data_IF_467384453163
#
_entry.id   IF_467384453163
#
_cell.length_a   1.000
_cell.length_b   1.000
_cell.length_c   1.000
_cell.angle_alpha   90.00
_cell.angle_beta   90.00
_cell.angle_gamma   90.00
#
_symmetry.space_group_name_H-M   'P 1'
#
loop_
_entity.id
_entity.type
_entity.pdbx_description
1 polymer ?
#
# COMPACT_ATOMS: atom_id res chain seq x y z
N UNK A 1 -13.89 -4.59 12.21
CA UNK A 1 -13.49 -5.78 11.23
C UNK A 1 -12.43 -6.58 11.43
N UNK A 2 -12.52 -7.86 11.08
CA UNK A 2 -11.76 -8.73 11.66
C UNK A 2 -10.56 -8.82 10.43
N UNK A 3 -9.61 -8.18 10.94
CA UNK A 3 -8.30 -8.75 9.89
C UNK A 3 -7.75 -10.37 9.82
N UNK A 4 -6.70 -10.63 8.88
CA UNK A 4 -6.53 -12.30 8.47
C UNK A 4 -5.04 -11.42 8.43
N UNK A 5 -4.54 -12.22 9.84
CA UNK A 5 -2.93 -11.54 9.99
C UNK A 5 -2.05 -12.06 8.69
N UNK A 6 -2.55 -12.98 7.79
CA UNK A 6 -1.70 -13.33 6.48
C UNK A 6 -2.26 -12.36 5.50
N UNK A 7 -3.28 -11.32 5.79
CA UNK A 7 -3.57 -10.58 5.10
C UNK A 7 -3.02 -8.94 5.35
N UNK A 8 -2.17 -9.47 6.35
CA UNK A 8 -1.82 -7.57 6.70
C UNK A 8 0.04 -7.98 6.45
N UNK A 9 0.61 -6.29 6.03
CA UNK A 9 1.36 -6.20 5.61
C UNK A 9 2.08 -5.62 6.67
N UNK A 10 1.50 -4.61 7.18
CA UNK A 10 2.02 -3.77 8.51
C UNK A 10 1.21 -3.35 9.55
N UNK A 11 2.08 -3.86 10.94
CA UNK A 11 0.83 -3.41 11.97
C UNK A 11 2.18 -2.44 12.72
N UNK A 12 1.50 -0.98 12.96
CA UNK A 12 1.81 -0.15 13.28
C UNK A 12 3.52 0.38 12.54
N UNK A 13 4.16 -0.35 11.55
CA UNK A 13 5.04 -0.28 11.19
C UNK A 13 6.08 0.76 11.19
N UNK A 14 6.83 1.35 11.56
CA UNK A 14 8.00 2.86 11.33
C UNK A 14 7.99 3.02 10.37
N UNK A 15 8.16 4.23 9.68
CA UNK A 15 8.71 4.12 8.27
C UNK A 15 9.82 5.20 8.89
N UNK A 16 11.13 4.16 8.53
CA UNK A 16 12.49 4.56 8.92
C UNK A 16 13.49 3.97 7.83
N UNK A 17 14.06 5.32 6.83
CA UNK A 17 15.42 5.08 6.22
C UNK A 17 14.86 4.92 4.99
N UNK A 18 13.53 5.18 4.46
CA UNK A 18 13.66 5.50 2.99
C UNK A 18 14.19 6.88 2.14
N UNK A 19 15.24 7.29 3.04
CA UNK A 19 15.66 8.69 2.55
C UNK A 19 16.16 8.69 0.69
N UNK A 20 15.17 9.21 0.47
CA UNK A 20 15.25 9.73 -0.88
C UNK A 20 15.38 8.61 -1.96
N UNK A 21 14.63 7.26 -1.41
CA UNK A 21 14.59 5.91 -1.91
C UNK A 21 13.20 5.39 -1.93
N UNK A 22 13.28 4.13 -2.39
CA UNK A 22 12.46 2.65 -2.40
C UNK A 22 12.85 2.20 -1.26
N UNK A 23 11.64 1.60 -0.21
CA UNK A 23 11.54 1.00 0.52
C UNK A 23 10.67 -0.29 0.69
N UNK A 24 11.16 -1.51 0.81
CA UNK A 24 9.65 -2.28 1.46
C UNK A 24 9.51 -2.14 2.56
N UNK A 25 7.65 -2.07 3.12
CA UNK A 25 7.44 -1.96 3.95
C UNK A 25 6.88 -2.73 4.95
N UNK A 26 7.40 -3.60 6.28
CA UNK A 26 6.54 -4.82 6.99
C UNK A 26 6.95 -6.00 6.29
N UNK A 27 5.92 -7.00 6.23
CA UNK A 27 6.33 -8.34 5.89
C UNK A 27 5.46 -8.42 4.65
N UNK A 28 5.81 -9.72 3.88
CA UNK A 28 5.46 -10.09 2.34
C UNK A 28 4.76 -11.17 2.39
N UNK A 29 3.40 -10.90 1.48
CA UNK A 29 2.90 -12.03 1.49
C UNK A 29 3.01 -13.51 0.33
N UNK A 30 3.54 -14.44 0.71
CA UNK A 30 3.38 -15.30 -0.20
C UNK A 30 2.11 -15.77 -0.38
N UNK A 31 1.63 -15.92 -1.95
CA UNK A 31 0.71 -16.52 -2.62
C UNK A 31 0.99 -18.00 -2.94
N UNK A 32 1.85 -18.82 -2.79
CA UNK A 32 1.95 -20.16 -3.33
C UNK A 32 2.57 -20.18 -4.69
N UNK A 33 2.14 -19.52 -5.24
CA UNK A 33 1.77 -19.17 -6.78
C UNK A 33 1.67 -17.94 -7.40
N UNK A 34 1.88 -18.14 -8.63
CA UNK A 34 1.72 -16.76 -9.54
C UNK A 34 0.33 -16.65 -9.28
N UNK A 35 -1.05 -15.54 -9.04
CA UNK A 35 -2.01 -15.47 -8.61
C UNK A 35 -2.88 -14.17 -8.74
N UNK A 36 -3.59 -13.81 -9.37
CA UNK A 36 -4.23 -12.53 -9.28
C UNK A 36 -5.45 -12.49 -8.26
N UNK A 37 -4.90 -12.06 -7.06
CA UNK A 37 -5.89 -12.09 -5.87
C UNK A 37 -6.85 -10.89 -6.24
N UNK A 38 -6.99 -9.85 -7.19
CA UNK A 38 -8.20 -9.10 -7.37
C UNK A 38 -9.40 -9.98 -7.81
N UNK A 39 -9.01 -10.84 -8.80
CA UNK A 39 -9.56 -11.35 -9.78
C UNK A 39 -11.09 -12.03 -8.69
N UNK A 40 -12.57 -11.90 -9.44
CA UNK A 40 -13.65 -13.11 -8.93
C UNK A 40 -14.62 -12.08 -8.01
N UNK A 41 -13.18 -11.16 -6.83
CA UNK A 41 -14.05 -11.20 -5.78
C UNK A 41 -12.89 -9.68 -5.41
N UNK A 42 -13.55 -8.69 -5.65
CA UNK A 42 -12.94 -6.92 -4.89
C UNK A 42 -11.86 -7.22 -4.03
N UNK A 43 -11.23 -7.17 -3.87
CA UNK A 43 -9.90 -6.73 -2.82
C UNK A 43 -9.62 -5.74 -2.84
N UNK A 44 -9.35 -4.52 -1.56
CA UNK A 44 -9.08 -3.77 -1.41
C UNK A 44 -7.71 -3.59 -0.24
N UNK A 45 -6.58 -2.97 -0.81
CA UNK A 45 -5.43 -2.31 0.14
C UNK A 45 -5.92 -1.43 1.17
N UNK A 46 -5.95 -1.04 2.18
CA UNK A 46 -6.35 0.21 2.93
C UNK A 46 -4.83 0.27 3.67
N UNK A 47 -4.60 1.74 3.25
CA UNK A 47 -3.64 1.85 4.01
C UNK A 47 -3.71 3.34 5.50
N UNK A 48 -3.53 2.75 6.23
CA UNK A 48 -3.79 3.92 7.65
C UNK A 48 -2.31 4.37 8.38
N UNK A 49 -2.50 5.52 8.41
CA UNK A 49 -1.12 6.05 9.42
C UNK A 49 -2.05 5.92 10.83
N UNK A 50 -1.15 5.24 11.48
CA UNK A 50 -1.36 5.61 12.89
C UNK A 50 -0.05 6.44 13.82
N UNK A 51 0.78 6.74 13.18
CA UNK A 51 1.48 7.68 13.78
C UNK A 51 1.70 8.81 12.71
N UNK A 52 1.37 9.89 12.66
CA UNK A 52 1.84 10.99 12.19
C UNK A 52 3.26 11.19 11.38
N UNK A 53 2.96 11.43 10.03
CA UNK A 53 4.74 11.68 9.47
C UNK A 53 5.19 13.09 9.88
N UNK A 54 6.35 13.07 10.17
CA UNK A 54 7.26 14.27 10.52
C UNK A 54 8.80 14.12 10.03
N UNK A 55 8.84 15.38 9.14
CA UNK A 55 10.18 15.28 8.25
C UNK A 55 9.85 14.58 6.69
N UNK A 56 10.30 14.40 5.70
CA UNK A 56 10.38 14.26 4.54
C UNK A 56 9.97 15.39 3.60
N UNK A 57 9.29 14.97 2.82
CA UNK A 57 8.89 15.62 1.62
C UNK A 57 7.34 15.53 1.01
N UNK A 58 7.27 13.92 0.75
CA UNK A 58 6.61 13.28 -0.40
C UNK A 58 6.74 11.97 -0.38
N UNK A 59 5.50 11.31 -0.21
CA UNK A 59 5.18 9.68 0.14
C UNK A 59 4.61 9.24 -0.62
N UNK A 60 4.72 8.19 -1.65
CA UNK A 60 4.17 7.26 -2.56
C UNK A 60 4.06 6.01 -2.47
N UNK A 61 3.13 5.32 -1.76
CA UNK A 61 3.11 3.94 -1.69
C UNK A 61 2.79 3.17 -2.90
N UNK A 62 3.31 2.03 -3.39
CA UNK A 62 3.14 0.49 -3.84
C UNK A 62 2.60 -0.41 -3.82
N UNK A 63 1.51 -1.06 -4.50
CA UNK A 63 1.51 -2.95 -4.28
C UNK A 63 2.15 -3.04 -5.27
N UNK A 64 3.41 -4.06 -5.07
CA UNK A 64 4.63 -4.07 -5.74
C UNK A 64 4.01 -5.95 -5.51
N UNK A 65 4.68 -6.98 -6.44
CA UNK A 65 4.79 -8.14 -6.58
C UNK A 65 6.31 -8.57 -7.30
N UNK A 66 6.98 -9.46 -6.70
CA UNK A 66 7.89 -10.10 -7.30
C UNK A 66 8.51 -11.70 -7.24
N UNK A 67 9.11 -12.06 -7.87
CA UNK A 67 9.23 -13.45 -7.70
C UNK A 67 10.19 -13.97 -6.82
N UNK A 68 11.02 -13.50 -5.91
CA UNK A 68 11.42 -12.96 -4.63
C UNK A 68 10.65 -12.73 -3.08
N UNK A 69 11.14 -12.83 -2.41
CA UNK A 69 10.66 -12.78 -0.95
C UNK A 69 10.95 -11.18 -0.47
N UNK A 70 12.05 -11.17 -1.28
CA UNK A 70 12.74 -9.52 -1.18
C UNK A 70 12.31 -9.14 -2.27
N UNK A 71 11.47 -8.42 -2.23
CA UNK A 71 10.50 -7.50 -3.08
C UNK A 71 11.59 -6.01 -4.10
N UNK A 72 11.99 -6.26 -5.09
CA UNK A 72 13.10 -5.21 -5.08
C UNK A 72 12.49 -3.55 -4.91
N UNK A 73 13.10 -2.91 -5.09
CA UNK A 73 12.92 -1.26 -4.48
C UNK A 73 13.63 -0.33 -5.73
N UNK A 74 14.31 -0.96 -7.12
CA UNK A 74 14.88 -0.18 -7.91
C UNK A 74 14.15 -0.09 -9.14
N UNK A 75 12.85 -0.64 -8.97
CA UNK A 75 11.86 -0.23 -10.21
C UNK A 75 12.21 -1.68 -10.69
N UNK A 76 12.76 -3.02 -10.56
CA UNK A 76 12.29 -3.88 -11.03
C UNK A 76 11.28 -4.71 -10.70
N UNK A 77 10.97 -3.98 -9.83
CA UNK A 77 9.66 -4.89 -8.92
C UNK A 77 8.29 -4.65 -9.87
N UNK A 78 7.21 -5.57 -9.96
CA UNK A 78 5.87 -5.32 -10.67
C UNK A 78 4.98 -4.92 -9.80
N UNK A 79 4.76 -3.30 -10.15
CA UNK A 79 3.77 -2.34 -9.44
C UNK A 79 2.71 -2.71 -10.02
N UNK A 80 1.54 -2.88 -9.32
CA UNK A 80 0.45 -3.53 -9.65
C UNK A 80 -0.91 -1.88 -9.33
N UNK A 81 -0.35 -1.24 -8.25
CA UNK A 81 -1.04 -0.17 -7.58
C UNK A 81 0.02 0.94 -7.00
N UNK A 82 0.11 2.00 -7.75
CA UNK A 82 0.60 3.15 -7.07
C UNK A 82 -0.41 4.51 -6.28
N UNK A 83 0.14 5.11 -5.77
CA UNK A 83 -0.94 6.11 -5.25
C UNK A 83 -0.43 7.41 -5.56
N UNK A 84 -1.37 8.02 -5.29
CA UNK A 84 -1.18 9.32 -5.43
C UNK A 84 0.02 10.08 -4.74
N UNK A 85 1.19 11.39 -4.85
CA UNK A 85 2.30 11.29 -4.03
C UNK A 85 1.75 12.37 -2.82
N UNK A 86 1.16 11.87 -1.46
CA UNK A 86 1.03 12.43 -0.77
C UNK A 86 2.34 13.55 -0.20
N UNK A 87 1.86 14.63 0.36
CA UNK A 87 2.61 15.74 1.22
C UNK A 87 2.52 15.24 2.66
N UNK A 88 4.31 15.59 3.38
CA UNK A 88 3.83 15.55 4.89
C UNK A 88 2.39 16.07 5.43
N UNK A 89 1.68 16.75 5.09
CA UNK A 89 0.43 17.97 5.57
C UNK A 89 -0.87 16.64 5.75
N UNK A 90 -0.36 15.77 4.51
CA UNK A 90 -1.60 14.78 4.41
C UNK A 90 -1.44 13.81 5.00
N UNK A 91 -0.42 13.56 5.74
CA UNK A 91 -0.11 11.96 6.24
C UNK A 91 -0.16 12.43 7.77
N UNK A 92 -1.23 12.76 8.14
CA UNK A 92 -1.60 12.83 9.84
C UNK A 92 -2.21 11.53 10.20
N UNK A 93 -2.12 10.93 11.56
CA UNK A 93 -2.53 10.02 12.39
C UNK A 93 -3.89 9.98 12.28
N UNK A 94 -4.61 9.22 11.51
CA UNK A 94 -5.88 8.75 11.54
C UNK A 94 -6.50 8.46 9.94
N UNK A 95 -5.24 8.88 9.19
CA UNK A 95 -5.45 9.24 7.78
C UNK A 95 -5.96 7.70 7.29
N UNK A 96 -6.56 7.86 6.50
CA UNK A 96 -7.04 6.16 5.70
C UNK A 96 -7.15 6.40 4.59
N UNK A 97 -6.65 5.60 3.82
CA UNK A 97 -6.29 5.75 2.13
C UNK A 97 -7.39 4.43 1.47
N UNK A 98 -8.05 4.06 0.95
CA UNK A 98 -8.87 2.81 0.21
C UNK A 98 -8.03 2.53 -1.12
N UNK A 99 -8.45 1.44 -1.75
CA UNK A 99 -7.52 1.44 -3.05
C UNK A 99 -8.03 0.20 -3.29
N UNK A 100 -8.89 0.23 -4.44
CA UNK A 100 -9.48 -1.74 -5.24
C UNK A 100 -8.51 -2.21 -5.72
N UNK A 101 -8.02 -3.31 -5.70
CA UNK A 101 -6.94 -3.56 -6.45
C UNK A 101 -6.89 -4.25 -8.05
N UNK A 102 -6.17 -4.10 -9.18
CA UNK A 102 -6.71 -4.15 -10.40
C UNK A 102 -7.14 -5.78 -10.51
N UNK A 103 -7.97 -5.68 -11.10
CA UNK A 103 -8.04 -6.96 -11.62
C UNK A 103 -7.82 -7.79 -13.07
N UNK A 104 -7.17 -8.54 -12.91
CA UNK A 104 -6.43 -9.57 -14.36
C UNK A 104 -5.52 -9.30 -14.60
N UNK A 105 -4.70 -10.61 -14.95
CA UNK A 105 -3.48 -11.15 -15.94
C UNK A 105 -3.57 -10.26 -17.60
N UNK A 106 -3.91 -8.74 -17.56
CA UNK A 106 -4.46 -8.61 -18.11
C UNK A 106 -3.05 -7.45 -18.93
N UNK A 107 -1.82 -7.51 -19.20
CA UNK A 107 -1.24 -6.44 -19.73
C UNK A 107 -2.15 -5.42 -20.68
N UNK A 108 -2.66 -4.02 -20.05
CA UNK A 108 -3.51 -3.47 -20.52
C UNK A 108 -2.90 -2.29 -20.43
N UNK A 109 -1.65 -1.63 -20.67
CA UNK A 109 -0.83 -0.99 -20.15
C UNK A 109 0.49 -1.06 -19.54
N UNK A 110 1.66 -0.65 -20.00
CA UNK A 110 2.98 -0.74 -19.66
C UNK A 110 3.50 -1.32 -18.36
N UNK A 111 2.61 -1.24 -17.13
CA UNK A 111 2.77 -1.40 -15.74
C UNK A 111 2.14 -2.52 -15.32
N UNK A 112 1.23 -3.01 -16.13
CA UNK A 112 0.35 -4.58 -15.02
C UNK A 112 1.13 -5.84 -15.69
N UNK A 113 2.23 -6.42 -15.32
CA UNK A 113 2.62 -7.51 -15.27
C UNK A 113 1.64 -8.69 -14.44
N UNK A 114 1.45 -9.54 -14.78
CA UNK A 114 0.36 -10.42 -13.92
C UNK A 114 1.12 -10.77 -12.26
N UNK A 115 0.18 -11.03 -10.83
CA UNK A 115 0.87 -11.10 -9.67
C UNK A 115 1.64 -12.10 -9.78
N UNK A 116 3.01 -11.87 -8.94
CA UNK A 116 3.79 -12.85 -8.89
C UNK A 116 3.65 -13.11 -7.49
N UNK A 117 4.59 -14.53 -7.06
CA UNK A 117 4.35 -15.36 -6.28
C UNK A 117 4.75 -14.42 -4.59
N UNK A 118 5.31 -13.68 -4.62
CA UNK A 118 5.37 -12.83 -3.43
C UNK A 118 4.97 -11.35 -3.44
N UNK A 119 4.01 -11.06 -2.63
CA UNK A 119 3.43 -9.55 -2.54
C UNK A 119 3.44 -8.80 -1.45
N UNK A 120 4.05 -7.44 -1.62
CA UNK A 120 4.21 -6.26 -0.59
C UNK A 120 3.96 -4.74 -1.00
N UNK A 121 4.24 -4.26 0.48
CA UNK A 121 3.74 -2.67 0.09
C UNK A 121 4.97 -2.15 0.41
N UNK A 122 5.24 -1.01 -0.95
CA UNK A 122 6.79 -0.43 -1.16
C UNK A 122 5.97 1.09 -0.64
N UNK A 123 7.12 1.76 -0.32
CA UNK A 123 7.30 3.09 0.07
C UNK A 123 8.38 3.88 -0.70
N UNK A 124 8.37 4.78 -1.80
CA UNK A 124 9.13 5.99 -2.22
C UNK A 124 8.69 7.31 -1.23
N UNK A 125 10.05 7.46 -0.26
CA UNK A 125 9.98 8.80 0.45
C UNK A 125 11.44 9.48 -0.03
N UNK A 126 10.60 10.92 0.00
CA UNK A 126 11.23 12.39 -1.00
C UNK A 126 11.88 12.80 0.61
N UNK A 127 13.51 13.04 0.80
CA UNK A 127 13.41 13.86 1.94
C UNK A 127 13.36 12.87 3.07
N UNK A 128 13.92 13.80 4.24
CA UNK A 128 14.41 12.57 5.50
C UNK A 128 13.30 12.82 6.48
N UNK A 129 12.41 11.43 6.21
CA UNK A 129 11.18 11.42 7.36
C UNK A 129 12.12 10.54 8.87
N UNK A 130 11.36 11.28 9.36
CA UNK A 130 11.83 11.41 11.36
C UNK A 130 10.98 10.77 12.46
N UNK A 131 9.73 10.66 11.62
CA UNK A 131 8.43 10.38 12.32
C UNK A 131 7.43 9.37 11.20
N UNK A 132 6.84 8.32 11.70
CA UNK A 132 5.48 7.99 10.89
C UNK A 132 5.54 6.67 11.11
N UNK A 133 4.10 6.24 11.17
CA UNK A 133 3.91 4.39 10.94
C UNK A 133 2.70 4.57 10.36
N UNK A 134 2.75 3.23 9.79
CA UNK A 134 0.98 2.78 8.69
C UNK A 134 0.94 1.28 9.11
N UNK A 135 -0.30 1.18 8.96
CA UNK A 135 -0.90 -0.24 9.00
C UNK A 135 -1.84 -0.35 7.70
N UNK A 136 -1.39 -1.67 6.94
CA UNK A 136 -1.61 -1.66 6.29
C UNK A 136 -1.88 -3.32 5.55
N UNK A 137 -3.45 -3.63 5.41
CA UNK A 137 -3.56 -4.82 4.98
C UNK A 137 -4.64 -5.34 3.98
N UNK A 138 -4.91 -6.05 3.24
CA UNK A 138 -6.27 -6.30 2.52
C UNK A 138 -7.13 -6.63 2.92
N UNK A 139 -8.73 -6.36 2.29
CA UNK A 139 -9.42 -6.70 3.02
C UNK A 139 -10.58 -6.52 1.75
N UNK A 140 -11.43 -7.48 1.70
CA UNK A 140 -12.94 -7.63 1.03
C UNK A 140 -14.27 -6.09 1.29
N UNK A 141 -13.93 -6.14 2.56
CA UNK A 141 -14.78 -4.75 3.28
C UNK A 141 -14.25 -4.05 3.72
N UNK A 142 -13.61 -2.74 3.15
CA UNK A 142 -13.29 -1.89 3.54
C UNK A 142 -13.95 -0.82 4.86
N UNK A 143 -13.38 -0.73 5.47
CA UNK A 143 -14.67 0.37 6.54
C UNK A 143 -14.57 1.69 5.80
N UNK A 144 -15.42 2.66 5.66
CA UNK A 144 -15.71 3.64 4.86
C UNK A 144 -17.03 4.17 5.22
N UNK A 145 -16.95 5.20 6.95
CA UNK A 145 -17.68 6.05 7.17
C UNK A 145 -17.05 7.22 6.75
N UNK A 146 -17.90 8.31 6.28
CA UNK A 146 -17.80 9.83 6.01
C UNK A 146 -19.25 10.35 6.31
N UNK A 147 -18.94 11.16 6.90
CA UNK A 147 -20.26 12.45 7.31
C UNK A 147 -20.01 13.29 5.98
N UNK A 148 -21.75 12.73 5.34
CA UNK A 148 -22.07 13.89 4.33
C UNK A 148 -22.38 15.41 4.83
N UNK A 149 -22.09 16.17 4.67
CA UNK A 149 -23.38 17.48 4.70
C UNK A 149 -24.83 17.22 5.03
N UNK A 150 -25.59 17.54 5.56
CA UNK A 150 -26.84 17.49 5.68
C UNK A 150 -27.69 18.21 4.53
N UNK A 151 -28.07 18.36 3.85
CA UNK A 151 -28.96 19.33 2.95
C UNK A 151 -29.62 20.18 3.10
N UNK A 152 -28.91 21.49 3.07
CA UNK A 152 -28.82 22.52 3.33
C UNK A 152 -30.66 23.01 1.89
N UNK A 153 -31.08 23.00 2.53
CA UNK A 153 -32.74 23.13 1.70
C UNK A 153 -32.25 24.88 1.78
#
# INVERSE_FOLDING_TARGET
MWIDERAEFCDATAISGAQDSTALLGDVMDLSVNRDVGQGHPMYLVLQVTTAFAGGTSYQFHLASDSSATIAVDGSETRHLSTDVYTQAQMTAGFTAVFPLPMGDTARGEDTAGYERYLGVTLTDVGSSTAGAINAFLTPDPYGWTAYPDGNN
#
